data_IF_407243575725
#
_entry.id   IF_407243575725
#
_cell.length_a   1.000
_cell.length_b   1.000
_cell.length_c   1.000
_cell.angle_alpha   90.00
_cell.angle_beta   90.00
_cell.angle_gamma   90.00
#
_symmetry.space_group_name_H-M   'P 1'
#
loop_
_entity.id
_entity.type
_entity.pdbx_description
1 polymer ?
#
# COMPACT_ATOMS: atom_id res chain seq x y z
N UNK A 1 -23.20 -20.32 -37.07
CA UNK A 1 -23.26 -18.82 -36.78
C UNK A 1 -23.90 -18.36 -35.10
N UNK A 2 -24.30 -19.46 -34.66
CA UNK A 2 -24.39 -19.53 -33.22
C UNK A 2 -22.93 -18.96 -32.56
N UNK A 3 -21.56 -19.95 -32.94
CA UNK A 3 -20.18 -19.44 -32.54
C UNK A 3 -19.84 -18.03 -33.04
N UNK A 4 -20.29 -17.85 -33.93
CA UNK A 4 -20.30 -16.06 -34.09
C UNK A 4 -20.71 -15.06 -33.58
N UNK A 5 -22.13 -15.25 -33.27
CA UNK A 5 -22.29 -14.75 -31.75
C UNK A 5 -21.95 -14.38 -30.40
N UNK A 6 -21.62 -15.71 -30.18
CA UNK A 6 -20.80 -15.88 -28.67
C UNK A 6 -19.53 -15.60 -28.97
N UNK A 7 -18.89 -15.45 -29.89
CA UNK A 7 -17.56 -14.60 -30.09
C UNK A 7 -17.83 -13.65 -29.98
N UNK A 8 -18.52 -12.85 -30.66
CA UNK A 8 -18.97 -11.44 -30.87
C UNK A 8 -19.02 -11.17 -29.17
N UNK A 9 -19.70 -11.47 -28.75
CA UNK A 9 -20.05 -11.30 -26.96
C UNK A 9 -18.69 -11.43 -26.36
N UNK A 10 -17.96 -11.96 -26.20
CA UNK A 10 -17.03 -12.73 -25.68
C UNK A 10 -15.90 -11.16 -26.27
N UNK A 11 -15.95 -10.89 -27.32
CA UNK A 11 -14.91 -9.65 -27.93
C UNK A 11 -15.17 -8.62 -27.08
N UNK A 12 -16.60 -8.47 -26.78
CA UNK A 12 -17.36 -7.16 -26.80
C UNK A 12 -16.82 -6.86 -24.89
N UNK A 13 -16.88 -7.81 -24.05
CA UNK A 13 -16.84 -8.23 -23.58
C UNK A 13 -15.03 -7.71 -22.53
N UNK A 14 -14.27 -8.91 -23.77
CA UNK A 14 -12.62 -8.13 -23.43
C UNK A 14 -12.26 -7.26 -23.36
N UNK A 15 -13.09 -6.23 -24.81
CA UNK A 15 -12.68 -5.46 -25.44
C UNK A 15 -13.41 -3.55 -24.28
N UNK A 16 -14.52 -4.26 -23.50
CA UNK A 16 -15.18 -3.25 -22.22
C UNK A 16 -14.27 -3.55 -21.13
N UNK A 17 -13.22 -4.54 -20.98
CA UNK A 17 -12.50 -4.99 -19.89
C UNK A 17 -11.62 -3.69 -19.46
N UNK A 18 -10.76 -3.17 -19.92
CA UNK A 18 -9.82 -2.07 -20.01
C UNK A 18 -10.34 -0.79 -19.46
N UNK A 19 -11.59 -0.52 -20.03
CA UNK A 19 -12.26 0.61 -19.70
C UNK A 19 -13.20 0.59 -18.17
N UNK A 20 -13.31 -0.61 -17.94
CA UNK A 20 -13.99 -1.32 -16.14
C UNK A 20 -12.67 -0.98 -15.43
N UNK A 21 -11.96 -1.65 -15.88
CA UNK A 21 -10.00 -1.11 -14.71
C UNK A 21 -10.13 -0.16 -14.99
N UNK A 22 -9.80 0.71 -16.10
CA UNK A 22 -9.70 1.85 -16.01
C UNK A 22 -9.95 2.61 -14.39
N UNK A 23 -11.45 3.00 -14.78
CA UNK A 23 -12.34 3.46 -13.75
C UNK A 23 -12.31 3.00 -12.45
N UNK A 24 -12.18 2.14 -12.09
CA UNK A 24 -11.70 1.04 -11.52
C UNK A 24 -10.52 1.46 -10.10
N UNK A 25 -9.48 1.71 -11.46
CA UNK A 25 -8.24 2.27 -10.70
C UNK A 25 -7.83 3.27 -10.43
N UNK A 26 -9.01 4.04 -11.06
CA UNK A 26 -8.93 6.43 -10.73
C UNK A 26 -9.92 5.99 -9.34
N UNK A 27 -11.06 5.23 -9.18
CA UNK A 27 -11.58 5.17 -7.44
C UNK A 27 -10.67 4.94 -6.83
N UNK A 28 -10.16 3.71 -6.93
CA UNK A 28 -8.93 2.89 -5.58
C UNK A 28 -7.87 4.57 -5.71
N UNK A 29 -7.49 5.01 -6.72
CA UNK A 29 -6.58 6.17 -6.14
C UNK A 29 -6.74 7.05 -5.59
N UNK A 30 -8.33 7.41 -6.06
CA UNK A 30 -9.13 9.12 -5.05
C UNK A 30 -9.53 8.60 -3.82
N UNK A 31 -9.91 7.52 -4.00
CA UNK A 31 -9.89 7.07 -2.51
C UNK A 31 -8.91 6.92 -1.65
N UNK A 32 -7.48 6.10 -1.84
CA UNK A 32 -6.22 6.00 -1.21
C UNK A 32 -5.81 7.63 -0.97
N UNK A 33 -5.96 8.47 -1.46
CA UNK A 33 -5.56 9.96 -1.40
C UNK A 33 -6.87 10.72 -0.68
N UNK A 34 -7.68 10.33 -0.40
CA UNK A 34 -9.02 11.14 0.01
C UNK A 34 -9.10 12.26 -0.88
N UNK A 35 -9.22 12.24 -2.00
CA UNK A 35 -9.73 13.05 -3.26
C UNK A 35 -11.16 12.79 -3.82
N UNK A 36 -12.00 13.53 -3.77
CA UNK A 36 -13.51 13.35 -4.16
C UNK A 36 -13.12 12.98 -5.97
N UNK A 37 -12.27 13.30 -6.57
CA UNK A 37 -12.12 12.49 -7.81
C UNK A 37 -10.82 12.34 -7.94
N UNK A 38 -10.19 11.47 -9.02
CA UNK A 38 -8.70 11.21 -9.27
C UNK A 38 -8.01 12.11 -9.42
N UNK A 39 -6.66 12.82 -9.89
CA UNK A 39 -5.93 13.46 -10.38
C UNK A 39 -4.48 12.85 -10.94
N UNK A 40 -4.92 12.74 -11.83
CA UNK A 40 -3.74 12.05 -12.37
C UNK A 40 -2.13 12.51 -12.30
N UNK A 41 -2.33 13.77 -12.20
CA UNK A 41 -0.86 14.77 -12.27
C UNK A 41 -0.30 14.30 -10.67
N UNK A 42 -0.90 14.83 -10.04
CA UNK A 42 -0.94 14.51 -8.69
C UNK A 42 -0.50 13.22 -8.44
N UNK A 43 -0.77 12.24 -8.75
CA UNK A 43 -0.78 10.76 -8.25
C UNK A 43 0.83 10.32 -9.35
N UNK A 44 0.99 10.84 -10.16
CA UNK A 44 2.14 10.70 -11.05
C UNK A 44 3.61 11.28 -10.31
N UNK A 45 3.28 12.72 -9.75
CA UNK A 45 4.42 13.17 -9.28
C UNK A 45 4.58 12.48 -8.03
N UNK A 46 3.46 11.71 -6.79
CA UNK A 46 3.96 11.01 -5.94
C UNK A 46 4.53 10.16 -6.46
N UNK A 47 4.19 8.99 -7.13
CA UNK A 47 5.37 7.83 -8.06
C UNK A 47 6.50 8.39 -7.45
N UNK A 48 6.86 8.95 -8.81
CA UNK A 48 7.62 9.60 -9.16
C UNK A 48 8.92 10.10 -7.72
N UNK A 49 8.44 10.77 -6.95
CA UNK A 49 8.62 11.32 -5.84
C UNK A 49 9.32 9.37 -4.51
N UNK A 50 8.33 8.78 -4.73
CA UNK A 50 8.61 7.72 -4.11
C UNK A 50 9.43 6.43 -4.60
N UNK A 51 10.02 6.37 -5.96
CA UNK A 51 10.82 5.99 -6.91
C UNK A 51 12.17 6.31 -6.65
N UNK A 52 12.12 7.48 -6.16
CA UNK A 52 13.36 8.26 -5.85
C UNK A 52 13.94 8.51 -4.61
N UNK A 53 13.61 7.87 -3.70
CA UNK A 53 13.19 8.26 -2.35
C UNK A 53 13.20 6.78 -1.62
N UNK A 54 13.05 5.69 -2.27
CA UNK A 54 13.11 4.65 -1.08
C UNK A 54 12.16 4.54 -0.37
N UNK A 55 10.67 4.75 -0.47
CA UNK A 55 9.24 4.75 0.61
C UNK A 55 8.90 3.28 0.78
N UNK A 56 8.50 3.35 1.89
CA UNK A 56 7.45 1.72 2.04
C UNK A 56 6.16 2.49 1.67
N UNK A 57 5.86 1.50 0.72
CA UNK A 57 4.55 2.17 -0.16
C UNK A 57 3.29 2.04 1.16
N UNK A 58 3.21 0.72 2.11
CA UNK A 58 1.99 0.65 2.79
C UNK A 58 2.20 1.69 3.73
N UNK A 59 2.60 1.77 4.37
CA UNK A 59 3.12 2.75 5.90
C UNK A 59 3.02 4.40 5.29
N UNK A 60 3.52 4.97 3.69
CA UNK A 60 3.16 6.13 3.45
C UNK A 60 1.78 6.62 3.49
N UNK A 61 1.22 5.46 2.74
CA UNK A 61 -0.47 6.05 2.70
C UNK A 61 -0.87 5.43 3.86
N UNK A 62 -0.87 4.90 4.43
CA UNK A 62 -1.07 4.50 5.92
C UNK A 62 -1.16 6.32 7.07
N UNK A 63 -0.17 6.76 6.84
CA UNK A 63 0.68 7.43 7.48
C UNK A 63 0.08 9.00 6.63
N UNK A 64 0.38 9.12 5.42
CA UNK A 64 -0.66 9.95 4.94
C UNK A 64 -2.41 10.28 5.39
N UNK A 65 -2.88 9.01 5.68
CA UNK A 65 -4.64 8.98 6.14
C UNK A 65 -4.77 10.26 7.22
N UNK A 66 -3.82 10.20 8.44
CA UNK A 66 -3.85 10.86 9.23
C UNK A 66 -3.19 12.33 9.13
N UNK A 67 -4.14 12.37 7.62
CA UNK A 67 -3.55 14.00 7.37
C UNK A 67 -2.39 15.01 7.77
N UNK A 68 -1.48 14.59 7.74
CA UNK A 68 -0.33 15.48 8.01
C UNK A 68 0.04 16.63 7.57
N UNK A 69 0.35 17.81 8.88
CA UNK A 69 0.40 18.86 8.24
C UNK A 69 2.00 19.47 7.53
N UNK A 70 3.09 18.64 7.70
CA UNK A 70 4.18 18.24 7.58
C UNK A 70 4.49 17.24 6.91
N UNK A 71 6.23 16.82 6.73
CA UNK A 71 6.61 15.64 6.55
C UNK A 71 7.02 14.99 7.32
N UNK A 72 6.70 15.33 8.82
CA UNK A 72 8.01 14.60 9.74
C UNK A 72 7.28 13.38 10.43
N UNK A 73 5.47 13.51 10.52
CA UNK A 73 4.84 11.92 10.29
C UNK A 73 5.08 11.33 8.96
N UNK A 74 5.84 11.41 8.18
CA UNK A 74 5.49 10.75 6.98
C UNK A 74 7.02 10.09 6.78
N UNK A 75 8.04 10.75 7.55
CA UNK A 75 9.40 10.39 7.52
C UNK A 75 10.07 8.95 7.65
N UNK A 76 8.78 8.49 9.08
CA UNK A 76 8.73 7.02 9.54
C UNK A 76 8.68 5.74 7.95
N UNK A 77 8.40 6.29 6.58
CA UNK A 77 7.94 5.43 6.08
C UNK A 77 8.97 5.37 4.98
N UNK A 78 10.25 5.99 4.78
CA UNK A 78 11.42 6.46 4.48
C UNK A 78 12.40 5.47 5.08
N UNK A 79 13.13 4.48 3.94
CA UNK A 79 14.12 3.77 4.20
C UNK A 79 15.21 4.47 4.24
N UNK A 80 15.35 5.76 4.36
CA UNK A 80 16.88 6.74 4.25
C UNK A 80 16.05 7.97 4.18
N UNK A 81 16.50 9.37 4.93
CA UNK A 81 16.40 10.64 4.82
C UNK A 81 16.57 10.99 3.38
N UNK A 82 15.41 11.64 2.85
CA UNK A 82 15.51 12.05 1.37
C UNK A 82 16.69 13.58 1.65
N UNK A 83 17.61 13.80 0.43
CA UNK A 83 18.16 15.13 0.44
C UNK A 83 17.19 15.94 0.30
N UNK A 84 17.90 17.24 0.81
CA UNK A 84 17.27 18.93 0.78
C UNK A 84 16.39 18.78 -0.14
N UNK A 85 17.02 18.83 -1.75
CA UNK A 85 16.45 19.33 -2.32
C UNK A 85 15.23 18.24 -2.99
N UNK A 86 15.41 16.81 -2.76
CA UNK A 86 13.91 16.07 -2.82
C UNK A 86 13.36 16.32 -1.91
N UNK A 87 13.33 16.78 -0.36
CA UNK A 87 12.56 17.42 1.17
C UNK A 87 11.74 18.45 0.62
N UNK A 88 12.54 19.62 -0.29
CA UNK A 88 11.26 20.63 -1.14
C UNK A 88 10.40 19.73 -1.51
N UNK A 89 10.78 18.92 -3.04
CA UNK A 89 10.02 18.53 -3.87
C UNK A 89 8.84 17.62 -3.09
N UNK A 90 9.18 17.01 -2.18
CA UNK A 90 8.22 16.27 -0.88
C UNK A 90 7.21 17.33 -0.32
N UNK A 91 7.76 18.49 -0.04
CA UNK A 91 7.03 19.07 1.09
C UNK A 91 6.07 20.34 0.40
N UNK A 92 6.36 20.57 -1.03
CA UNK A 92 5.23 20.89 -2.39
C UNK A 92 3.81 20.03 -2.61
N UNK A 93 4.77 19.16 -2.97
CA UNK A 93 3.80 17.84 -3.20
C UNK A 93 2.81 17.82 -2.16
N UNK A 94 3.05 17.54 -0.81
CA UNK A 94 2.44 17.38 0.72
C UNK A 94 1.42 18.78 0.24
N UNK A 95 1.83 19.78 -0.23
CA UNK A 95 0.88 21.19 0.19
C UNK A 95 -0.03 21.17 -0.95
N UNK A 96 -0.05 20.72 -2.29
CA UNK A 96 -0.75 20.28 -3.31
C UNK A 96 -1.66 19.44 -2.92
N UNK A 97 -1.12 18.24 -2.27
CA UNK A 97 -2.24 17.36 -1.89
C UNK A 97 -3.24 17.77 -0.93
N UNK A 98 -2.62 18.68 0.12
CA UNK A 98 -3.43 19.40 1.01
C UNK A 98 -4.69 20.44 0.07
N UNK A 99 -4.27 20.74 -0.58
CA UNK A 99 -4.88 22.39 -0.54
C UNK A 99 -6.48 21.75 -1.88
N UNK A 100 -6.19 20.18 -2.12
CA UNK A 100 -6.99 19.43 -2.96
C UNK A 100 -8.19 18.47 -1.79
N UNK A 101 -7.81 17.89 -0.54
CA UNK A 101 -8.26 16.64 0.05
C UNK A 101 -9.45 17.68 0.77
N UNK A 102 -10.33 17.28 0.92
CA UNK A 102 -11.79 17.93 1.60
C UNK A 102 -11.68 17.57 3.19
N UNK A 103 -11.58 18.09 4.14
CA UNK A 103 -10.68 18.56 5.23
C UNK A 103 -11.47 17.06 6.39
N UNK A 104 -12.77 17.06 6.24
CA UNK A 104 -13.37 16.41 7.73
C UNK A 104 -14.12 15.33 7.20
N UNK A 105 -14.37 14.92 6.48
CA UNK A 105 -15.11 13.45 5.86
C UNK A 105 -14.11 12.62 5.48
N UNK A 106 -12.70 12.57 5.07
CA UNK A 106 -11.91 12.01 3.99
C UNK A 106 -11.04 11.01 4.79
N UNK A 107 -10.19 11.24 6.19
CA UNK A 107 -9.54 10.43 7.05
C UNK A 107 -9.81 9.10 6.88
N UNK A 108 -11.34 9.29 8.05
CA UNK A 108 -11.96 7.47 7.72
C UNK A 108 -11.90 7.08 6.53
N UNK A 109 -12.47 7.24 5.51
CA UNK A 109 -11.99 6.49 3.89
C UNK A 109 -10.68 6.05 3.44
N UNK A 110 -10.02 7.19 4.01
CA UNK A 110 -8.43 7.29 3.60
C UNK A 110 -8.06 5.72 4.62
N UNK A 111 -8.12 5.59 5.85
CA UNK A 111 -7.89 4.72 7.07
C UNK A 111 -8.24 3.43 6.43
N UNK A 112 -9.55 3.04 6.21
CA UNK A 112 -9.86 1.82 5.38
C UNK A 112 -9.74 1.52 4.31
N UNK A 113 -9.22 2.87 3.15
CA UNK A 113 -8.64 2.69 1.74
C UNK A 113 -6.80 2.03 2.14
N UNK A 114 -6.21 1.79 3.28
CA UNK A 114 -4.76 2.01 3.24
C UNK A 114 -4.79 1.13 4.45
N UNK A 115 -4.75 -0.19 4.04
CA UNK A 115 -4.13 -1.43 5.49
C UNK A 115 -3.08 -0.88 6.24
N UNK A 116 -3.23 -0.84 8.03
CA UNK A 116 -2.20 -0.54 8.13
C UNK A 116 -1.05 -1.84 8.38
N UNK A 117 -1.86 -3.27 8.72
CA UNK A 117 -0.88 -4.25 8.08
C UNK A 117 -1.42 -5.05 6.99
N UNK A 118 -0.31 -5.84 6.06
CA UNK A 118 -0.26 -5.93 5.40
C UNK A 118 0.69 -7.51 4.92
N UNK A 119 0.35 -8.78 4.33
CA UNK A 119 1.21 -9.64 4.14
C UNK A 119 2.40 -9.37 3.79
N UNK A 120 3.74 -9.21 4.41
CA UNK A 120 4.76 -9.01 3.92
C UNK A 120 5.82 -9.82 4.05
N UNK A 121 6.36 -10.04 2.95
CA UNK A 121 7.45 -11.72 2.79
C UNK A 121 8.74 -11.52 4.26
N UNK A 122 8.78 -10.29 4.96
CA UNK A 122 9.83 -10.57 6.14
C UNK A 122 9.52 -10.97 7.12
N UNK A 123 7.96 -10.51 7.41
CA UNK A 123 6.76 -11.52 8.30
C UNK A 123 6.59 -12.78 8.42
N UNK A 124 6.44 -13.26 6.78
CA UNK A 124 6.11 -14.77 6.34
C UNK A 124 6.87 -15.37 6.31
N UNK A 125 8.22 -15.54 6.21
CA UNK A 125 9.09 -16.59 6.21
C UNK A 125 9.54 -16.67 7.48
N UNK A 126 10.15 -15.84 8.32
CA UNK A 126 10.16 -16.52 9.89
C UNK A 126 8.66 -17.13 10.43
N UNK A 127 7.84 -16.94 9.85
CA UNK A 127 6.93 -17.40 10.44
C UNK A 127 6.38 -19.01 9.74
N UNK A 128 6.81 -19.75 8.52
CA UNK A 128 7.26 -20.58 8.07
C UNK A 128 8.00 -21.19 8.24
N UNK A 129 9.36 -20.76 8.86
CA UNK A 129 10.24 -21.44 9.54
C UNK A 129 10.13 -21.87 11.00
N UNK A 130 9.65 -21.13 11.56
CA UNK A 130 9.36 -21.30 12.86
C UNK A 130 7.89 -22.34 12.88
N UNK A 131 6.86 -22.47 11.82
CA UNK A 131 5.95 -23.58 11.55
C UNK A 131 6.78 -25.13 11.88
N UNK A 132 7.51 -24.94 10.66
CA UNK A 132 8.28 -26.38 10.16
C UNK A 132 8.99 -26.83 11.48
N UNK A 133 9.11 -26.15 12.54
CA UNK A 133 9.70 -26.49 13.88
C UNK A 133 8.20 -27.01 15.35
N UNK A 134 7.27 -26.51 14.22
CA UNK A 134 6.52 -26.92 15.42
C UNK A 134 5.85 -25.60 15.96
N UNK A 135 6.12 -24.59 16.07
CA UNK A 135 5.94 -23.45 16.51
C UNK A 135 4.99 -22.41 15.66
N UNK A 136 4.09 -22.74 16.04
CA UNK A 136 2.90 -21.97 15.14
C UNK A 136 2.46 -20.35 16.07
N UNK A 137 3.04 -19.93 16.71
CA UNK A 137 3.05 -18.52 17.74
C UNK A 137 2.79 -17.48 16.49
N UNK A 138 3.64 -17.05 15.86
CA UNK A 138 3.55 -16.16 14.76
C UNK A 138 2.84 -15.97 13.93
N UNK A 139 2.45 -17.42 13.44
CA UNK A 139 1.36 -17.45 12.42
C UNK A 139 -0.04 -17.39 13.27
N UNK A 140 -0.25 -17.61 14.17
CA UNK A 140 -1.89 -17.13 14.85
C UNK A 140 -1.65 -16.02 15.10
N UNK A 141 -0.39 -14.99 15.62
CA UNK A 141 -0.16 -13.19 15.67
C UNK A 141 -0.40 -12.90 14.54
N UNK A 142 0.11 -13.20 13.70
CA UNK A 142 0.17 -12.56 12.49
C UNK A 142 -1.55 -13.20 11.56
N UNK A 143 -2.25 -13.89 11.71
CA UNK A 143 -3.48 -14.45 11.48
C UNK A 143 -4.77 -13.37 12.35
N UNK A 144 -4.47 -13.07 13.28
CA UNK A 144 -5.64 -12.20 14.75
C UNK A 144 -5.06 -10.78 14.23
N UNK A 145 -3.97 -10.39 13.40
CA UNK A 145 -3.57 -9.05 13.19
C UNK A 145 -4.32 -8.75 11.80
N UNK A 146 -4.56 -9.81 10.87
CA UNK A 146 -4.39 -9.50 9.56
C UNK A 146 -6.44 -9.71 9.03
N UNK A 147 -6.60 -10.07 9.90
CA UNK A 147 -8.65 -10.25 10.25
C UNK A 147 -8.74 -8.85 10.59
N UNK A 148 -8.01 -7.82 11.13
CA UNK A 148 -8.25 -6.50 11.04
C UNK A 148 -7.12 -5.39 10.65
N UNK A 149 -6.93 -5.78 9.28
CA UNK A 149 -5.53 -4.96 8.91
C UNK A 149 -5.72 -3.56 9.09
N UNK A 150 -7.12 -3.32 9.07
CA UNK A 150 -6.93 -1.12 9.07
C UNK A 150 -7.11 -0.39 10.37
N UNK A 151 -7.03 -1.89 11.59
CA UNK A 151 -7.70 -1.35 12.83
C UNK A 151 -6.20 -0.68 13.14
N UNK A 152 -6.20 0.08 14.59
CA UNK A 152 -5.45 0.24 15.35
C UNK A 152 -4.85 -0.79 16.11
N UNK A 153 -3.90 -1.41 16.46
CA UNK A 153 -3.35 -2.50 17.28
C UNK A 153 -2.63 -1.93 18.58
N UNK A 154 -2.43 -2.80 19.32
CA UNK A 154 -1.56 -2.54 20.35
C UNK A 154 -0.30 -2.09 20.10
N UNK A 155 0.82 -1.00 21.11
CA UNK A 155 1.58 -0.55 21.01
C UNK A 155 2.56 -1.88 20.37
N UNK A 156 2.62 -2.97 21.20
CA UNK A 156 3.28 -3.78 21.30
C UNK A 156 3.52 -4.68 19.87
N UNK A 157 2.18 -5.09 19.04
CA UNK A 157 1.56 -5.30 18.05
C UNK A 157 2.34 -4.26 16.77
N UNK A 158 1.74 -3.16 17.37
CA UNK A 158 2.69 -2.29 16.18
C UNK A 158 4.58 -2.05 16.08
N UNK A 159 4.98 -2.22 17.07
CA UNK A 159 6.69 -2.13 17.56
C UNK A 159 6.70 -3.22 16.92
N UNK A 160 6.15 -4.42 16.58
CA UNK A 160 6.63 -5.98 16.15
C UNK A 160 6.40 -5.76 14.57
N UNK A 161 5.33 -5.31 14.22
CA UNK A 161 4.45 -5.52 12.84
C UNK A 161 4.78 -4.39 11.88
N UNK A 162 4.08 -3.41 12.72
CA UNK A 162 4.18 -2.02 11.60
C UNK A 162 5.44 -1.23 11.54
N UNK A 163 6.68 -2.07 10.29
CA UNK A 163 8.10 -1.26 10.86
C UNK A 163 8.23 -1.19 9.33
N UNK A 164 9.79 -1.00 8.54
CA UNK A 164 9.91 -0.60 7.48
C UNK A 164 10.35 -2.10 7.40
N UNK A 165 10.79 -2.92 6.14
CA UNK A 165 11.33 -4.10 5.98
C UNK A 165 12.49 -3.86 5.97
N UNK A 166 13.28 -5.12 7.12
CA UNK A 166 14.25 -5.05 7.04
C UNK A 166 15.80 -5.11 6.38
N UNK A 167 16.53 -4.46 6.14
CA UNK A 167 17.43 -4.15 5.11
C UNK A 167 18.06 -5.85 4.59
N UNK A 168 18.39 -6.64 5.55
CA UNK A 168 18.58 -8.01 4.92
C UNK A 168 17.70 -8.93 3.96
N UNK A 169 16.42 -8.39 4.28
CA UNK A 169 15.06 -9.26 3.45
C UNK A 169 15.13 -8.14 1.97
N UNK A 170 15.96 -7.68 1.49
CA UNK A 170 16.25 -7.08 0.50
C UNK A 170 16.91 -8.29 -0.65
N UNK A 171 17.87 -9.07 -0.02
CA UNK A 171 18.55 -10.19 -0.54
C UNK A 171 18.08 -11.18 -0.33
N UNK A 172 17.24 -11.58 0.80
CA UNK A 172 16.70 -12.53 0.65
C UNK A 172 15.98 -13.29 -0.16
N UNK A 173 15.72 -14.80 -0.29
CA UNK A 173 14.70 -15.39 -1.04
C UNK A 173 13.31 -15.37 -0.26
N UNK A 174 12.32 -14.66 -1.33
CA UNK A 174 11.07 -14.23 -1.14
C UNK A 174 10.03 -15.70 -0.83
N UNK A 175 8.87 -15.43 -0.64
CA UNK A 175 7.91 -16.42 -0.31
C UNK A 175 7.86 -17.47 -1.54
N UNK A 176 8.65 -17.02 -2.77
CA UNK A 176 8.56 -17.96 -3.83
C UNK A 176 9.37 -19.37 -3.49
N UNK A 177 10.30 -19.73 -2.53
CA UNK A 177 11.47 -20.23 -2.02
C UNK A 177 10.21 -21.68 -1.44
N UNK A 178 9.03 -20.72 -0.74
CA UNK A 178 7.75 -21.83 -0.62
C UNK A 178 6.89 -22.09 -1.28
N UNK A 179 6.47 -21.66 -2.49
CA UNK A 179 5.37 -21.93 -2.88
C UNK A 179 5.38 -23.36 -3.63
N UNK A 180 4.21 -23.76 -3.48
CA UNK A 180 4.23 -25.52 -4.08
C UNK A 180 3.69 -25.53 -5.76
N UNK A 181 4.36 -24.18 -6.53
CA UNK A 181 3.87 -23.74 -8.17
C UNK A 181 5.27 -23.82 -8.94
N UNK A 182 6.48 -24.14 -7.44
CA UNK A 182 7.85 -24.90 -8.34
C UNK A 182 7.63 -26.08 -9.60
#
# INVERSE_FOLDING_TARGET
EENSAQLSQLNAINDGFSGVMERAMERMWATKLGLASYDHDLLIKLLQLMLRTGVDYNMFFRELSSIPEDMASLTKSFYYPPKAEVMTEWEAWLQSWRERIEKDAEAENMQQANPKFTWREWLIVPAYKAAEKGDFTQIHELQNILTAPYDEQSEEVENKYYQLRPLEFFSAGGVAHYSCSS
#
